data_IF_164544577035
#
_entry.id   IF_164544577035
#
_cell.length_a   1.000
_cell.length_b   1.000
_cell.length_c   1.000
_cell.angle_alpha   90.00
_cell.angle_beta   90.00
_cell.angle_gamma   90.00
#
_symmetry.space_group_name_H-M   'P 1'
#
loop_
_entity.id
_entity.type
_entity.pdbx_description
1 polymer ?
#
# COMPACT_ATOMS: atom_id res chain seq x y z
N UNK A 1 18.92 -18.28 -0.93
CA UNK A 1 17.58 -17.55 -1.86
C UNK A 1 17.60 -16.08 -1.25
N UNK A 2 17.31 -15.38 -2.62
CA UNK A 2 17.47 -13.55 -2.34
C UNK A 2 16.46 -13.32 -1.71
N UNK A 3 16.31 -12.23 -0.66
CA UNK A 3 14.70 -12.10 0.13
C UNK A 3 13.64 -12.04 -0.84
N UNK A 4 12.69 -12.48 -0.36
CA UNK A 4 11.19 -12.21 -0.98
C UNK A 4 11.20 -10.47 -0.53
N UNK A 5 10.88 -9.53 -1.71
CA UNK A 5 10.82 -8.33 -2.03
C UNK A 5 9.64 -7.76 -2.13
N UNK A 6 9.10 -6.94 -0.93
CA UNK A 6 7.44 -6.45 -0.76
C UNK A 6 7.65 -5.12 -1.15
N UNK A 7 6.53 -4.78 -2.21
CA UNK A 7 6.38 -3.15 -2.26
C UNK A 7 5.75 -2.25 -1.91
N UNK A 8 5.94 -1.40 -1.01
CA UNK A 8 5.37 -0.69 0.26
C UNK A 8 5.02 0.18 -1.02
N UNK A 9 3.49 0.77 -1.09
CA UNK A 9 2.70 1.65 -1.70
C UNK A 9 2.49 2.38 -0.59
N UNK A 10 2.83 3.83 -0.67
CA UNK A 10 3.05 4.89 -0.07
C UNK A 10 2.07 5.68 -0.67
N UNK A 11 1.77 7.10 0.21
CA UNK A 11 2.03 8.31 -0.98
C UNK A 11 3.38 9.02 -0.35
N UNK A 12 3.71 9.18 0.58
CA UNK A 12 5.07 9.88 0.76
C UNK A 12 5.66 9.12 1.96
N UNK A 13 7.16 9.11 2.26
CA UNK A 13 7.85 8.95 3.59
C UNK A 13 7.90 9.51 5.02
N UNK A 14 7.43 10.43 5.14
CA UNK A 14 7.22 11.63 5.94
C UNK A 14 7.18 11.22 7.67
N UNK A 15 8.05 12.06 8.32
CA UNK A 15 7.60 11.51 9.95
C UNK A 15 5.59 11.40 10.28
N UNK A 16 5.14 10.73 9.63
CA UNK A 16 3.93 10.29 10.04
C UNK A 16 3.48 9.01 11.29
N UNK A 17 2.17 8.50 11.20
CA UNK A 17 1.68 7.42 12.14
C UNK A 17 2.20 6.48 11.67
N UNK A 18 1.45 6.29 10.06
CA UNK A 18 1.87 5.19 8.94
C UNK A 18 2.67 4.79 8.78
N UNK A 19 3.86 5.94 8.31
CA UNK A 19 4.81 5.93 7.86
C UNK A 19 6.24 5.26 9.15
N UNK A 20 5.64 5.74 9.79
CA UNK A 20 6.55 5.28 10.98
C UNK A 20 6.14 3.87 11.47
N UNK A 21 4.84 3.81 11.31
CA UNK A 21 4.74 2.16 11.31
C UNK A 21 5.21 1.38 10.27
N UNK A 22 4.93 1.32 9.33
CA UNK A 22 5.75 0.59 8.19
C UNK A 22 7.36 0.90 8.50
N UNK A 23 7.87 1.47 8.73
CA UNK A 23 9.53 1.63 9.32
C UNK A 23 9.74 1.13 10.66
N UNK A 24 8.67 0.90 11.61
CA UNK A 24 8.92 0.18 12.93
C UNK A 24 8.80 -1.48 12.33
N UNK A 25 8.17 -1.69 11.41
CA UNK A 25 7.66 -3.47 11.06
C UNK A 25 9.40 -3.61 10.34
N UNK A 26 9.54 -2.43 9.25
CA UNK A 26 10.94 -2.85 8.13
C UNK A 26 12.34 -2.88 9.34
N UNK A 27 12.05 -2.20 10.45
CA UNK A 27 13.39 -2.44 11.07
C UNK A 27 13.97 -3.57 11.86
N UNK A 28 12.44 -4.40 11.82
CA UNK A 28 12.48 -5.38 12.97
C UNK A 28 12.51 -6.93 12.03
N UNK A 29 12.18 -6.82 10.69
CA UNK A 29 11.99 -8.09 9.70
C UNK A 29 13.52 -8.60 10.02
N UNK A 30 13.80 -9.87 9.42
CA UNK A 30 14.91 -10.31 8.53
C UNK A 30 14.93 -10.19 7.62
N UNK A 31 15.64 -9.33 7.20
CA UNK A 31 16.04 -8.61 5.53
C UNK A 31 16.43 -9.44 4.78
N UNK A 32 17.55 -10.48 5.51
CA UNK A 32 17.41 -11.85 4.39
C UNK A 32 17.04 -12.60 4.20
N UNK A 33 15.38 -12.41 4.19
CA UNK A 33 14.39 -13.20 4.11
C UNK A 33 13.89 -12.09 3.71
N UNK A 34 13.13 -11.38 3.88
CA UNK A 34 12.11 -9.94 3.41
C UNK A 34 12.75 -8.65 3.73
N UNK A 35 12.25 -8.42 2.08
CA UNK A 35 13.14 -6.70 1.52
C UNK A 35 12.00 -6.03 1.32
N UNK A 36 12.24 -4.59 1.87
CA UNK A 36 11.09 -3.42 1.48
C UNK A 36 11.72 -2.76 0.82
N UNK A 37 10.75 -2.88 -0.34
CA UNK A 37 11.20 -1.36 -1.75
C UNK A 37 9.70 -0.61 -1.42
N UNK A 38 9.53 0.67 -1.48
CA UNK A 38 8.76 2.09 -1.59
C UNK A 38 8.50 2.66 -2.66
N UNK A 39 7.46 2.56 -3.31
CA UNK A 39 6.55 3.15 -3.95
C UNK A 39 5.72 4.89 -3.51
N UNK A 40 6.14 5.95 -4.35
CA UNK A 40 5.63 7.08 -3.60
C UNK A 40 4.83 7.75 -4.75
N UNK A 41 3.94 8.45 -4.16
CA UNK A 41 3.11 9.49 -5.63
C UNK A 41 3.58 10.70 -5.50
N UNK A 42 4.15 11.07 -4.19
CA UNK A 42 5.25 12.12 -4.16
C UNK A 42 6.46 12.44 -5.32
N UNK A 43 6.74 13.46 -5.98
CA UNK A 43 8.44 13.56 -5.93
C UNK A 43 9.25 14.85 -4.93
N UNK A 44 9.24 14.41 -4.13
CA UNK A 44 10.25 15.09 -3.38
C UNK A 44 11.28 14.22 -2.07
N UNK A 45 11.91 14.78 -1.57
CA UNK A 45 12.80 14.08 -0.70
C UNK A 45 11.54 13.95 0.74
N UNK A 46 11.95 12.81 1.66
CA UNK A 46 11.21 12.32 2.25
C UNK A 46 12.23 12.24 3.83
N UNK A 47 11.25 12.29 5.11
CA UNK A 47 12.05 12.32 6.04
C UNK A 47 12.93 10.51 6.12
N UNK A 48 12.19 9.58 5.70
CA UNK A 48 12.43 8.23 5.85
C UNK A 48 13.40 7.88 4.62
N UNK A 49 13.93 8.79 3.73
CA UNK A 49 14.12 8.84 2.19
C UNK A 49 16.13 7.42 2.52
N UNK A 50 16.64 8.42 3.21
CA UNK A 50 18.39 7.70 3.92
C UNK A 50 18.08 6.95 4.34
N UNK A 51 17.23 6.62 5.48
CA UNK A 51 17.21 5.15 6.29
C UNK A 51 16.49 3.95 5.43
N UNK A 52 15.84 4.23 4.50
CA UNK A 52 15.29 3.45 3.88
C UNK A 52 16.33 2.97 3.03
N UNK A 53 17.03 3.54 2.40
CA UNK A 53 18.32 2.96 1.41
C UNK A 53 19.21 2.65 2.05
N UNK A 54 19.80 3.02 3.42
CA UNK A 54 20.59 2.29 4.40
C UNK A 54 20.42 1.30 4.76
N UNK A 55 18.95 0.67 4.63
CA UNK A 55 18.31 -0.82 5.07
C UNK A 55 18.52 -1.34 4.03
N UNK A 56 18.79 -0.66 3.07
CA UNK A 56 18.81 -1.74 1.62
C UNK A 56 17.66 -1.93 0.66
N UNK A 57 16.72 -1.02 0.67
CA UNK A 57 15.07 -0.71 0.56
C UNK A 57 15.79 0.19 -0.92
N UNK A 58 14.60 -0.18 -1.73
CA UNK A 58 14.98 0.91 -3.30
C UNK A 58 13.55 1.95 -3.35
N UNK A 59 13.73 3.31 -3.96
CA UNK A 59 12.64 4.11 -3.66
C UNK A 59 12.45 4.49 -5.11
N UNK A 60 11.03 4.31 -5.77
CA UNK A 60 10.60 4.61 -7.00
C UNK A 60 9.60 5.46 -7.19
N UNK A 61 9.79 6.72 -7.61
CA UNK A 61 8.41 7.60 -7.46
C UNK A 61 7.87 7.96 -8.49
N UNK A 62 6.38 7.79 -8.46
CA UNK A 62 5.42 7.69 -10.03
C UNK A 62 4.15 9.34 -9.00
N UNK A 63 4.54 10.06 -9.81
CA UNK A 63 4.13 11.43 -9.77
C UNK A 63 2.58 11.56 -9.85
N UNK A 64 1.57 11.00 -9.72
CA UNK A 64 0.17 11.17 -10.11
C UNK A 64 -0.22 12.04 -9.29
N UNK A 65 0.28 12.60 -7.72
CA UNK A 65 -0.29 13.24 -7.13
C UNK A 65 0.23 15.09 -7.49
N UNK A 66 0.95 15.20 -8.35
CA UNK A 66 1.67 16.44 -8.87
C UNK A 66 1.29 16.50 -10.72
N UNK A 67 1.04 15.42 -11.18
CA UNK A 67 1.02 15.80 -12.48
C UNK A 67 -0.85 16.00 -12.82
N UNK A 68 -1.45 15.28 -11.85
CA UNK A 68 -2.59 14.96 -12.27
C UNK A 68 -3.30 14.15 -13.26
N UNK A 69 -2.18 13.37 -13.88
CA UNK A 69 -2.66 12.39 -15.31
C UNK A 69 -2.81 11.40 -14.87
N UNK A 70 -3.71 10.69 -14.60
CA UNK A 70 -4.35 9.24 -14.48
C UNK A 70 -3.69 8.08 -15.58
N UNK A 71 -4.00 8.29 -17.04
CA UNK A 71 -3.54 7.92 -18.47
C UNK A 71 -2.16 7.86 -18.17
N UNK A 72 -1.49 8.84 -17.83
CA UNK A 72 0.10 8.67 -17.56
C UNK A 72 0.22 7.87 -16.74
N UNK A 73 -0.26 7.87 -15.33
CA UNK A 73 0.19 6.90 -13.75
C UNK A 73 0.27 5.55 -14.14
N UNK A 74 -1.27 5.14 -15.14
CA UNK A 74 -1.60 3.67 -15.11
C UNK A 74 -0.94 3.29 -16.29
N UNK A 75 -0.14 4.36 -17.18
CA UNK A 75 0.91 3.88 -18.17
C UNK A 75 2.37 3.23 -17.32
N UNK A 76 2.56 4.68 -16.43
CA UNK A 76 3.74 4.42 -15.78
C UNK A 76 4.18 3.15 -14.60
N UNK A 77 2.73 2.61 -14.07
CA UNK A 77 2.86 1.45 -13.41
C UNK A 77 2.48 0.45 -13.89
N UNK A 78 2.14 0.40 -15.15
CA UNK A 78 2.07 -0.94 -15.94
C UNK A 78 3.58 -1.19 -16.50
N UNK A 79 4.47 -0.03 -16.78
CA UNK A 79 5.90 -0.29 -17.57
C UNK A 79 6.58 -0.75 -16.11
N UNK A 80 6.59 0.09 -14.79
CA UNK A 80 6.96 -0.71 -13.66
C UNK A 80 6.98 -1.73 -13.25
N UNK A 81 5.41 -2.23 -13.50
CA UNK A 81 5.34 -3.69 -12.98
C UNK A 81 6.04 -5.03 -14.20
N UNK A 82 5.96 -4.29 -15.18
CA UNK A 82 6.71 -5.09 -16.68
C UNK A 82 7.67 -5.42 -16.55
N UNK A 83 8.85 -3.78 -16.03
CA UNK A 83 9.92 -4.29 -15.97
C UNK A 83 10.53 -5.38 -14.58
N UNK A 84 9.29 -4.65 -13.22
CA UNK A 84 9.93 -5.43 -12.44
C UNK A 84 9.34 -6.80 -11.91
N UNK A 85 9.26 -7.62 -12.61
CA UNK A 85 8.41 -9.21 -12.40
C UNK A 85 9.18 -9.86 -11.13
N UNK A 86 9.91 -9.23 -10.07
CA UNK A 86 10.17 -9.64 -8.92
C UNK A 86 9.66 -9.17 -7.67
N UNK A 87 8.28 -8.35 -7.92
CA UNK A 87 7.95 -7.41 -7.16
C UNK A 87 6.27 -8.48 -7.32
N UNK A 88 6.30 -9.83 -6.39
CA UNK A 88 5.41 -10.74 -6.30
C UNK A 88 4.23 -10.81 -5.25
N UNK A 89 4.75 -9.47 -3.99
CA UNK A 89 3.80 -8.92 -3.26
C UNK A 89 4.19 -7.54 -3.39
N UNK A 90 2.98 -6.82 -3.15
CA UNK A 90 2.45 -5.45 -3.24
C UNK A 90 1.67 -4.98 -1.39
N UNK A 91 2.15 -4.15 -0.76
CA UNK A 91 1.79 -3.84 0.13
C UNK A 91 1.08 -2.06 0.15
N UNK A 92 0.20 -2.27 -0.05
CA UNK A 92 -0.69 -0.70 -0.20
C UNK A 92 -1.27 0.07 1.04
N UNK A 93 -0.97 1.13 0.95
CA UNK A 93 -1.01 2.34 2.64
C UNK A 93 -1.84 3.52 1.68
N UNK A 94 -1.96 3.54 0.58
CA UNK A 94 -2.83 4.99 0.38
C UNK A 94 -4.37 4.34 -0.28
N UNK A 95 -5.22 3.76 0.42
CA UNK A 95 -6.86 3.62 -0.34
C UNK A 95 -7.05 4.54 -1.40
N UNK A 96 -7.00 5.74 -1.47
CA UNK A 96 -7.70 6.89 -2.66
C UNK A 96 -6.80 6.80 -4.12
N UNK A 97 -5.98 6.06 -3.75
CA UNK A 97 -5.61 5.25 -5.43
C UNK A 97 -5.62 3.70 -5.76
N UNK A 98 -5.84 3.56 -4.37
CA UNK A 98 -5.69 1.50 -4.45
C UNK A 98 -6.10 1.27 -5.53
N UNK A 99 -7.24 1.43 -5.69
CA UNK A 99 -7.95 0.94 -7.14
C UNK A 99 -6.99 0.79 -8.52
N UNK A 100 -6.69 1.89 -8.78
CA UNK A 100 -5.61 2.02 -9.78
C UNK A 100 -4.36 0.90 -9.79
N UNK A 101 -3.61 0.93 -8.63
CA UNK A 101 -2.29 0.22 -8.85
C UNK A 101 -2.90 -1.29 -8.41
N UNK A 102 -3.91 -1.67 -7.75
CA UNK A 102 -3.99 -2.85 -7.50
C UNK A 102 -4.49 -3.67 -8.54
N UNK A 103 -5.14 -3.05 -9.68
CA UNK A 103 -5.69 -3.30 -10.88
C UNK A 103 -5.27 -3.72 -11.76
N UNK A 104 -3.86 -2.45 -12.24
CA UNK A 104 -3.05 -2.84 -12.76
C UNK A 104 -1.66 -3.77 -12.42
N UNK A 105 -1.57 -3.65 -11.02
CA UNK A 105 -0.35 -4.59 -10.60
C UNK A 105 -1.32 -6.48 -10.74
N UNK A 106 -2.69 -6.60 -10.33
CA UNK A 106 -3.86 -7.58 -10.84
C UNK A 106 -3.17 -8.35 -12.46
N UNK A 107 -3.59 -7.46 -13.27
CA UNK A 107 -3.21 -7.52 -14.91
C UNK A 107 -1.83 -7.82 -15.40
N UNK A 108 -0.61 -7.51 -14.65
CA UNK A 108 0.69 -7.57 -14.60
C UNK A 108 1.36 -8.99 -13.81
N UNK A 109 0.11 -9.51 -13.35
CA UNK A 109 0.28 -10.87 -12.57
C UNK A 109 1.14 -11.02 -11.35
N UNK A 110 1.00 -9.79 -10.79
CA UNK A 110 1.16 -9.74 -8.77
C UNK A 110 0.18 -10.65 -8.24
N UNK A 111 0.93 -11.56 -7.73
CA UNK A 111 -0.34 -12.79 -7.19
C UNK A 111 -0.53 -12.00 -6.06
N UNK A 112 0.17 -11.71 -5.04
CA UNK A 112 -0.23 -10.96 -3.90
C UNK A 112 -0.77 -9.78 -3.64
N UNK A 113 -1.81 -9.15 -3.31
CA UNK A 113 -2.43 -7.79 -3.02
C UNK A 113 -2.88 -7.49 -1.56
N UNK A 114 -1.80 -6.82 -0.78
CA UNK A 114 -2.58 -6.46 0.31
C UNK A 114 -2.61 -5.30 0.38
N UNK A 115 -3.98 -4.82 0.71
CA UNK A 115 -4.24 -3.26 1.55
C UNK A 115 -4.55 -3.46 2.87
N UNK A 116 -3.68 -1.74 3.59
CA UNK A 116 -3.80 -1.63 5.40
C UNK A 116 -4.43 -0.31 5.22
N UNK A 117 -5.72 -0.42 6.22
CA UNK A 117 -6.36 0.56 6.25
C UNK A 117 -5.99 1.34 7.64
N UNK A 118 -5.17 2.63 7.68
CA UNK A 118 -4.83 3.61 8.60
C UNK A 118 -5.92 4.14 9.34
N UNK A 119 -7.42 4.91 8.62
CA UNK A 119 -7.74 5.96 8.95
C UNK A 119 -8.73 5.59 9.29
N UNK A 120 -9.84 5.91 10.32
CA UNK A 120 -11.25 5.71 11.11
C UNK A 120 -11.99 7.01 10.65
N UNK A 121 -11.68 7.88 9.76
CA UNK A 121 -12.96 8.78 9.62
C UNK A 121 -12.66 9.06 7.79
N UNK A 122 -13.15 9.49 6.92
CA UNK A 122 -12.60 10.54 5.88
C UNK A 122 -12.95 12.11 6.36
N UNK A 123 -12.38 12.82 5.80
CA UNK A 123 -12.33 14.52 5.78
C UNK A 123 -13.71 15.13 5.51
N UNK A 124 -14.71 15.83 5.83
CA UNK A 124 -15.72 16.29 5.97
C UNK A 124 -15.58 17.65 4.64
N UNK A 125 -15.13 17.45 4.06
CA UNK A 125 -15.14 18.32 2.60
C UNK A 125 -15.05 17.35 1.48
N UNK A 126 -15.11 18.36 0.33
CA UNK A 126 -15.32 17.92 -1.40
C UNK A 126 -14.09 16.71 -1.29
N UNK A 127 -13.05 16.93 -1.04
CA UNK A 127 -11.65 16.06 -1.13
C UNK A 127 -12.03 14.55 0.25
N UNK A 128 -12.63 14.50 1.14
CA UNK A 128 -12.68 13.45 1.53
C UNK A 128 -14.08 12.46 1.08
N UNK A 129 -14.83 13.33 0.60
CA UNK A 129 -16.25 12.96 -0.35
C UNK A 129 -15.58 11.99 -1.89
N UNK A 130 -14.33 12.49 -2.31
CA UNK A 130 -13.68 11.58 -3.46
C UNK A 130 -12.64 10.80 -2.87
N UNK A 131 -12.32 10.66 -1.97
CA UNK A 131 -12.05 10.03 -1.12
C UNK A 131 -12.68 8.93 -1.07
N UNK A 132 -13.43 8.85 -0.40
CA UNK A 132 -14.57 7.59 -0.06
C UNK A 132 -15.01 7.14 -0.85
N UNK A 133 -15.44 8.05 -2.11
CA UNK A 133 -15.86 7.10 -3.57
C UNK A 133 -14.77 6.11 -4.41
N UNK A 134 -13.24 6.67 -4.50
CA UNK A 134 -11.85 6.11 -4.79
C UNK A 134 -11.97 5.08 -3.72
N UNK A 135 -11.68 5.31 -2.57
CA UNK A 135 -11.18 3.94 -1.91
C UNK A 135 -12.09 2.71 -1.62
N UNK A 136 -13.61 3.02 -2.09
CA UNK A 136 -14.75 2.34 -1.92
C UNK A 136 -14.21 1.14 -3.02
N UNK A 137 -13.58 1.54 -3.93
CA UNK A 137 -13.08 0.62 -4.97
C UNK A 137 -11.79 -0.18 -4.66
N UNK A 138 -11.72 0.31 -3.36
CA UNK A 138 -9.66 -0.35 -2.83
C UNK A 138 -10.16 -1.78 -3.05
N UNK A 139 -11.01 -2.53 -2.46
CA UNK A 139 -10.92 -3.65 -2.06
C UNK A 139 -10.94 -4.87 -3.40
N UNK A 140 -11.29 -4.44 -4.29
CA UNK A 140 -11.68 -4.92 -5.72
C UNK A 140 -10.65 -5.91 -6.07
N UNK A 141 -9.73 -5.18 -6.09
CA UNK A 141 -8.58 -6.30 -6.82
C UNK A 141 -7.32 -6.71 -5.45
N UNK A 142 -7.91 -6.88 -3.92
CA UNK A 142 -7.64 -6.95 -3.14
C UNK A 142 -7.27 -8.53 -2.86
N UNK A 143 -6.20 -8.88 -2.57
CA UNK A 143 -6.00 -10.56 -2.00
C UNK A 143 -5.92 -10.74 -0.15
N UNK A 144 -5.46 -9.69 -0.19
CA UNK A 144 -5.08 -9.56 1.76
C UNK A 144 -5.63 -8.23 2.07
N UNK A 145 -6.36 -8.67 3.59
CA UNK A 145 -6.93 -6.88 4.02
C UNK A 145 -6.09 -6.89 5.45
N UNK A 146 -5.65 -5.56 5.52
CA UNK A 146 -5.08 -5.35 6.83
C UNK A 146 -5.83 -3.99 7.56
N UNK A 147 -6.19 -3.76 8.88
CA UNK A 147 -6.25 -2.59 9.43
C UNK A 147 -5.79 -2.18 10.73
N UNK A 148 -5.26 -1.68 11.27
CA UNK A 148 -4.40 -1.44 12.68
C UNK A 148 -5.53 -0.89 13.30
N UNK A 149 -7.16 -1.05 13.30
CA UNK A 149 -8.11 -1.39 14.40
C UNK A 149 -9.26 -2.09 13.24
N UNK A 150 -10.14 -2.31 14.46
CA UNK A 150 -10.98 -2.55 13.78
C UNK A 150 -12.10 -1.62 12.86
N UNK A 151 -12.13 -0.13 13.50
CA UNK A 151 -12.85 0.64 13.21
C UNK A 151 -12.19 0.96 12.02
N UNK A 152 -10.83 1.43 11.75
CA UNK A 152 -9.88 1.38 10.58
C UNK A 152 -10.50 0.74 9.15
N UNK A 153 -11.07 -0.98 9.56
CA UNK A 153 -11.01 -1.86 8.90
C UNK A 153 -12.57 -1.71 8.15
N UNK A 154 -13.31 -1.33 9.33
CA UNK A 154 -15.06 -1.39 9.39
C UNK A 154 -15.24 0.02 8.30
N UNK A 155 -14.10 1.24 8.21
CA UNK A 155 -14.38 1.69 7.89
C UNK A 155 -14.12 1.96 6.30
N UNK A 156 -12.82 1.26 5.88
CA UNK A 156 -12.13 0.61 4.49
C UNK A 156 -13.25 -0.25 3.63
N UNK A 157 -13.40 -1.27 4.57
CA UNK A 157 -13.69 -2.61 4.24
C UNK A 157 -15.53 -2.64 3.96
N UNK A 158 -15.94 -2.12 4.66
CA UNK A 158 -17.09 -2.51 5.21
C UNK A 158 -17.52 -3.13 6.02
N UNK A 159 -18.50 -2.96 7.35
CA UNK A 159 -18.41 -4.23 8.90
C UNK A 159 -18.56 -5.33 8.02
N UNK A 160 -19.58 -5.80 7.11
CA UNK A 160 -19.62 -7.17 6.87
C UNK A 160 -18.74 -7.89 6.51
N UNK A 161 -17.85 -7.20 5.40
CA UNK A 161 -16.64 -7.94 4.66
C UNK A 161 -15.53 -8.15 6.06
N UNK A 162 -15.63 -7.58 6.87
CA UNK A 162 -14.44 -6.98 7.65
C UNK A 162 -14.52 -8.42 8.89
N UNK A 163 -16.01 -8.49 9.39
CA UNK A 163 -16.47 -9.43 10.25
C UNK A 163 -16.36 -11.09 9.60
N UNK A 164 -17.18 -11.31 8.20
CA UNK A 164 -16.45 -12.08 7.98
C UNK A 164 -15.27 -12.82 7.65
N UNK A 165 -14.61 -12.51 7.62
CA UNK A 165 -13.01 -12.71 7.70
C UNK A 165 -12.26 -12.78 8.88
N UNK A 166 -12.43 -11.75 10.18
CA UNK A 166 -12.00 -12.40 11.66
C UNK A 166 -12.94 -13.40 11.94
N UNK A 167 -13.76 -13.97 11.31
CA UNK A 167 -14.58 -15.54 11.73
C UNK A 167 -13.55 -16.65 11.00
N UNK A 168 -12.88 -16.14 9.47
CA UNK A 168 -12.30 -17.45 9.19
C UNK A 168 -11.01 -17.65 9.24
N UNK A 169 -10.03 -16.85 10.14
CA UNK A 169 -9.10 -17.11 10.60
C UNK A 169 -8.99 -17.56 12.01
N UNK A 170 -8.93 -19.05 12.33
CA UNK A 170 -8.76 -18.97 13.89
C UNK A 170 -7.91 -18.51 14.12
N UNK A 171 -7.97 -17.72 14.90
CA UNK A 171 -6.81 -17.65 16.06
C UNK A 171 -5.85 -18.81 16.47
N UNK A 172 -5.23 -19.27 16.10
CA UNK A 172 -4.02 -20.16 16.79
C UNK A 172 -3.76 -19.38 18.29
N UNK A 173 -4.20 -20.30 19.03
CA UNK A 173 -3.15 -19.64 20.45
C UNK A 173 -1.41 -19.86 20.39
N UNK A 174 -1.36 -18.73 20.79
CA UNK A 174 0.39 -17.99 20.96
C UNK A 174 0.44 -17.47 22.47
#
# INVERSE_FOLDING_TARGET
MPPIRVLQIMPAMDAGGMETFVMNVYRAVDRGQVQFDFLYHYDKPCFYDAEIEALGGHITKLTVRQDNNIPKYLHDLRAFFTAHPEYKVIHGHYSGFGMFYNAVARRCGVPVRAGHSHNTAYEHNLVGQLDRLMSSRFDHDLTHRFACSQRAGEMLYGKQLWHLRLQLTPMSDV
#
